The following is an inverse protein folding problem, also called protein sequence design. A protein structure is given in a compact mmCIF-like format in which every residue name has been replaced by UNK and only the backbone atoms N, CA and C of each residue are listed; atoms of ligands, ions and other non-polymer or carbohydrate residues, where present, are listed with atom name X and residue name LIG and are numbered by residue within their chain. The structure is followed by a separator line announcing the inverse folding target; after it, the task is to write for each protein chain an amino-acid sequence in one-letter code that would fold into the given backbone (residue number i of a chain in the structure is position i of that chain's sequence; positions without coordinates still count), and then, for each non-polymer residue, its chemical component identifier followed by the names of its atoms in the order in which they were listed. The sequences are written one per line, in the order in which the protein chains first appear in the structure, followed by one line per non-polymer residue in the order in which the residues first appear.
data_IF_449869172981
#
_entry.id   IF_449869172981
#
_cell.length_a   1.000
_cell.length_b   1.000
_cell.length_c   1.000
_cell.angle_alpha   90.00
_cell.angle_beta   90.00
_cell.angle_gamma   90.00
#
_symmetry.space_group_name_H-M   'P 1'
#
loop_
_entity.id
_entity.type
_entity.pdbx_description
1 polymer ?
#
# COMPACT_ATOMS: atom_id res chain seq x y z
N UNK A 1 -14.99 -2.58 26.09
CA UNK A 1 -14.91 -1.78 25.34
C UNK A 1 -15.51 -2.20 23.88
N UNK A 2 -16.66 -1.83 23.36
CA UNK A 2 -17.36 -2.17 22.62
C UNK A 2 -16.91 -1.26 20.74
N UNK A 3 -15.86 -1.56 20.32
CA UNK A 3 -15.52 -1.10 19.11
C UNK A 3 -16.40 -0.16 18.08
N UNK A 4 -16.98 0.58 18.06
CA UNK A 4 -17.88 0.95 16.82
C UNK A 4 -17.26 0.43 15.37
N UNK A 5 -17.34 -0.54 14.92
CA UNK A 5 -17.12 -0.88 13.16
C UNK A 5 -17.89 0.35 12.68
N UNK A 6 -17.06 1.49 12.15
CA UNK A 6 -17.61 2.42 11.17
C UNK A 6 -18.01 0.79 9.91
N UNK A 7 -18.84 0.52 9.53
CA UNK A 7 -19.26 -0.49 8.33
C UNK A 7 -19.16 0.87 7.46
N UNK A 8 -18.45 1.94 6.99
CA UNK A 8 -18.79 2.56 6.19
C UNK A 8 -18.29 2.24 5.05
N UNK A 9 -18.81 2.30 4.20
CA UNK A 9 -19.00 1.16 2.98
C UNK A 9 -17.85 2.76 2.31
N UNK A 10 -17.47 1.80 1.44
CA UNK A 10 -16.03 2.32 0.57
C UNK A 10 -16.61 3.42 -0.25
N UNK A 11 -16.65 5.00 -0.04
CA UNK A 11 -17.34 6.15 -1.07
C UNK A 11 -16.34 6.24 -1.85
N UNK A 12 -17.30 5.84 -2.77
CA UNK A 12 -16.68 5.88 -4.14
C UNK A 12 -16.97 7.70 -5.20
N UNK A 13 -17.29 8.15 -4.40
CA UNK A 13 -18.24 9.64 -4.69
C UNK A 13 -16.84 10.99 -4.60
N UNK A 14 -15.90 10.61 -3.64
CA UNK A 14 -14.71 11.18 -3.17
C UNK A 14 -13.38 10.79 -3.85
N UNK A 15 -12.24 11.60 -4.04
CA UNK A 15 -10.92 10.82 -4.36
C UNK A 15 -10.51 10.40 -2.97
N UNK A 16 -9.76 9.41 -3.22
CA UNK A 16 -8.91 8.56 -2.15
C UNK A 16 -7.82 8.71 -2.68
N UNK A 17 -6.96 9.56 -1.31
CA UNK A 17 -5.09 9.57 -2.21
C UNK A 17 -4.36 7.99 -2.11
N UNK A 18 -4.87 7.02 -1.64
CA UNK A 18 -4.25 5.32 -1.94
C UNK A 18 -4.84 4.72 -3.19
N UNK A 19 -6.18 5.25 -4.13
CA UNK A 19 -6.86 5.06 -5.04
C UNK A 19 -6.37 5.99 -6.53
N UNK A 20 -5.78 7.12 -5.71
CA UNK A 20 -5.19 7.40 -7.33
C UNK A 20 -3.60 7.39 -7.39
N UNK A 21 -2.77 6.97 -6.18
CA UNK A 21 -1.49 6.13 -6.19
C UNK A 21 -1.44 5.32 -6.81
N UNK A 22 -2.46 3.83 -6.56
CA UNK A 22 -2.59 2.54 -7.43
C UNK A 22 -3.02 3.08 -9.10
N UNK A 23 -3.91 3.98 -9.30
CA UNK A 23 -3.90 5.09 -10.52
C UNK A 23 -2.59 5.30 -11.11
N UNK A 24 -1.51 6.05 -10.45
CA UNK A 24 -0.57 6.24 -11.02
C UNK A 24 0.40 5.42 -11.36
N UNK A 25 0.41 3.75 -10.51
CA UNK A 25 1.65 3.19 -10.67
C UNK A 25 0.95 2.39 -11.88
N UNK A 26 -0.61 2.33 -12.70
CA UNK A 26 -1.43 2.10 -13.29
C UNK A 26 -1.77 1.07 -12.60
N UNK A 27 -2.65 0.53 -12.03
CA UNK A 27 -3.44 -0.30 -10.76
C UNK A 27 -5.08 0.19 -11.76
N UNK A 28 -5.98 -0.91 -11.02
CA UNK A 28 -7.58 -0.75 -11.14
C UNK A 28 -8.12 -0.79 -10.13
N UNK A 29 -7.43 -0.59 -8.88
CA UNK A 29 -8.50 -0.55 -7.92
C UNK A 29 -8.97 1.02 -7.43
N UNK A 30 -9.50 1.46 -8.48
CA UNK A 30 -9.61 3.20 -7.89
C UNK A 30 -10.88 3.46 -8.83
N UNK A 31 -11.52 4.32 -8.52
CA UNK A 31 -12.78 4.51 -9.40
C UNK A 31 -12.49 6.13 -10.16
N UNK A 32 -13.33 6.60 -11.40
CA UNK A 32 -13.97 7.24 -11.97
C UNK A 32 -13.32 8.98 -11.11
N UNK A 33 -13.84 9.21 -10.26
CA UNK A 33 -13.82 10.32 -9.39
C UNK A 33 -11.81 10.48 -8.71
N UNK A 34 -11.09 9.35 -8.51
CA UNK A 34 -10.08 9.38 -8.57
C UNK A 34 -9.37 9.71 -9.60
N UNK A 35 -9.32 8.73 -10.57
CA UNK A 35 -8.73 9.21 -12.02
C UNK A 35 -9.03 10.29 -12.32
N UNK A 36 -10.27 11.00 -12.16
CA UNK A 36 -10.29 12.79 -12.92
C UNK A 36 -9.93 13.66 -11.78
N UNK A 37 -9.21 13.34 -10.35
CA UNK A 37 -8.73 14.00 -9.77
C UNK A 37 -6.93 13.84 -10.02
N UNK A 38 -6.71 12.13 -10.23
CA UNK A 38 -5.32 12.04 -11.00
C UNK A 38 -5.08 12.78 -12.02
N UNK A 39 -5.94 12.82 -12.71
CA UNK A 39 -5.86 13.99 -14.33
C UNK A 39 -5.34 15.15 -13.84
N UNK A 40 -6.05 15.72 -12.95
CA UNK A 40 -6.19 17.49 -12.75
C UNK A 40 -4.90 17.37 -12.19
N UNK A 41 -4.16 16.90 -10.96
CA UNK A 41 -3.14 16.51 -10.95
C UNK A 41 -1.67 16.42 -11.71
N UNK A 42 -1.71 16.05 -12.70
CA UNK A 42 -1.01 15.60 -13.79
C UNK A 42 -0.94 16.76 -14.65
N UNK A 43 -2.02 17.86 -14.86
CA UNK A 43 -1.88 19.36 -15.49
C UNK A 43 -0.42 20.11 -14.27
N UNK A 44 -0.96 20.15 -13.03
CA UNK A 44 -0.02 20.71 -12.08
C UNK A 44 1.26 20.46 -12.07
N UNK A 45 1.42 18.75 -12.10
CA UNK A 45 2.81 18.42 -12.41
C UNK A 45 3.09 16.82 -13.01
N UNK A 46 3.70 17.12 -14.24
CA UNK A 46 3.49 15.58 -14.82
C UNK A 46 3.65 14.25 -14.77
N UNK A 47 4.97 14.71 -13.68
CA UNK A 47 5.96 13.79 -13.14
C UNK A 47 5.56 12.68 -11.74
N UNK A 48 4.13 13.33 -11.02
CA UNK A 48 3.53 12.49 -10.24
C UNK A 48 3.58 11.13 -10.48
N UNK A 49 3.46 10.59 -11.98
CA UNK A 49 3.52 8.84 -11.56
C UNK A 49 4.99 8.44 -11.54
N UNK A 50 6.36 9.41 -12.23
CA UNK A 50 7.56 9.16 -12.20
C UNK A 50 8.11 8.85 -10.30
N UNK A 51 7.31 9.99 -9.82
CA UNK A 51 7.36 10.11 -8.42
C UNK A 51 7.10 8.72 -7.87
N UNK A 52 5.53 8.55 -7.97
CA UNK A 52 5.51 7.18 -7.25
C UNK A 52 5.84 6.05 -7.71
N UNK A 53 6.52 5.79 -8.69
CA UNK A 53 7.33 4.61 -8.89
C UNK A 53 8.66 4.83 -8.01
N UNK A 54 9.35 5.68 -8.27
CA UNK A 54 10.33 6.18 -7.71
C UNK A 54 10.43 6.21 -6.11
N UNK A 55 8.92 6.22 -5.53
CA UNK A 55 8.56 5.99 -3.85
C UNK A 55 8.40 4.60 -3.76
N UNK A 56 7.63 3.98 -4.73
CA UNK A 56 7.74 2.13 -4.05
C UNK A 56 9.40 1.95 -4.65
N UNK A 57 10.27 2.52 -5.38
CA UNK A 57 11.58 1.46 -5.45
C UNK A 57 12.24 1.82 -4.07
N UNK A 58 11.99 3.20 -3.82
CA UNK A 58 12.83 3.34 -2.39
C UNK A 58 12.67 2.24 -1.34
N UNK A 59 10.81 2.39 -1.36
CA UNK A 59 10.43 1.54 -0.29
C UNK A 59 11.13 0.17 0.15
N UNK A 60 11.29 -0.41 -1.35
CA UNK A 60 11.59 -2.11 -1.41
C UNK A 60 13.29 -2.02 -0.97
N UNK A 61 13.79 -0.98 -1.45
CA UNK A 61 15.14 -0.97 -0.91
C UNK A 61 15.51 -0.10 0.12
N UNK A 62 14.95 0.43 0.87
CA UNK A 62 15.03 0.49 2.25
C UNK A 62 14.69 -0.65 3.37
N UNK A 63 13.20 -1.15 2.69
CA UNK A 63 12.74 -2.51 3.37
C UNK A 63 14.31 -4.04 3.34
N UNK A 64 14.72 -4.08 2.23
CA UNK A 64 15.70 -4.11 2.20
C UNK A 64 17.19 -4.87 2.88
N UNK A 65 17.42 -3.45 3.14
CA UNK A 65 18.14 -2.68 3.46
C UNK A 65 17.73 -2.95 5.26
N UNK A 66 17.07 -2.89 5.73
CA UNK A 66 16.64 -2.69 6.85
C UNK A 66 16.76 -4.17 7.77
N UNK A 67 16.09 -5.42 6.87
CA UNK A 67 15.74 -6.97 6.64
C UNK A 67 17.08 -7.25 7.02
N UNK A 68 18.07 -6.88 6.00
CA UNK A 68 19.77 -7.46 6.14
C UNK A 68 20.10 -7.08 7.43
N UNK A 69 19.84 -5.82 8.05
CA UNK A 69 20.51 -5.45 9.15
C UNK A 69 19.95 -5.73 10.60
N UNK A 70 19.25 -6.89 10.40
CA UNK A 70 18.31 -7.95 11.64
C UNK A 70 17.00 -6.98 12.12
N UNK A 71 16.56 -5.97 11.23
CA UNK A 71 15.22 -5.49 11.72
C UNK A 71 14.30 -7.14 11.11
N UNK A 72 13.02 -7.26 12.17
CA UNK A 72 12.62 -8.24 11.53
C UNK A 72 10.81 -7.81 12.33
N UNK A 73 10.34 -7.28 12.28
CA UNK A 73 8.74 -6.44 12.97
C UNK A 73 8.66 -5.29 11.78
N UNK A 74 8.13 -4.50 11.44
CA UNK A 74 7.61 -3.64 10.53
C UNK A 74 6.26 -3.10 10.82
N UNK A 75 5.99 -2.04 11.20
CA UNK A 75 5.01 -1.21 11.07
C UNK A 75 4.07 -0.71 9.95
N UNK A 76 3.89 -0.63 8.63
CA UNK A 76 3.51 0.15 7.72
C UNK A 76 2.21 0.92 8.20
N UNK A 77 2.34 2.12 7.95
CA UNK A 77 1.63 2.91 8.15
C UNK A 77 1.10 3.86 6.88
N UNK A 78 -0.11 3.84 6.39
CA UNK A 78 -0.65 4.43 5.31
C UNK A 78 -0.24 3.36 4.08
N UNK A 79 -0.34 2.27 4.21
CA UNK A 79 0.00 0.96 3.22
C UNK A 79 -0.11 1.09 1.58
N UNK A 80 -1.71 1.69 1.54
CA UNK A 80 -2.23 1.98 0.59
C UNK A 80 -3.23 0.58 0.07
N UNK A 81 -2.90 0.76 -1.38
CA UNK A 81 -3.63 -0.24 -2.15
C UNK A 81 -2.29 -1.66 -2.41
N UNK A 82 -2.77 -2.80 -2.46
CA UNK A 82 -1.47 -3.69 -2.42
C UNK A 82 -0.85 -3.83 -3.99
N UNK A 83 0.11 -3.48 -3.62
CA UNK A 83 1.29 -3.61 -4.89
C UNK A 83 2.67 -4.07 -5.39
N UNK A 84 2.23 -5.40 -5.93
CA UNK A 84 3.49 -6.18 -5.76
C UNK A 84 4.74 -5.62 -5.75
N UNK A 85 5.98 -5.72 -5.58
CA UNK A 85 6.25 -6.62 -4.35
C UNK A 85 5.53 -5.71 -3.33
N UNK A 86 5.00 -6.52 -2.38
CA UNK A 86 4.61 -5.32 -1.02
C UNK A 86 5.68 -5.84 -0.17
N UNK A 87 5.73 -5.10 0.92
CA UNK A 87 6.48 -4.97 2.04
C UNK A 87 6.99 -6.07 2.64
N UNK A 88 6.14 -7.14 2.79
CA UNK A 88 6.35 -7.90 3.92
C UNK A 88 7.17 -9.58 2.94
N UNK A 89 7.08 -9.44 1.88
CA UNK A 89 7.26 -10.13 0.49
C UNK A 89 9.06 -9.48 0.73
N UNK A 90 9.33 -8.19 0.04
CA UNK A 90 10.98 -7.99 0.21
C UNK A 90 11.45 -7.92 1.66
N UNK A 91 10.36 -7.64 2.80
CA UNK A 91 11.55 -8.34 4.10
C UNK A 91 11.87 -10.01 3.76
N UNK A 92 10.59 -10.72 3.73
CA UNK A 92 10.62 -12.18 3.97
C UNK A 92 11.71 -12.94 2.65
N UNK A 93 11.67 -12.56 1.67
CA UNK A 93 12.85 -12.51 0.59
C UNK A 93 14.37 -12.74 1.81
N UNK A 94 14.86 -11.67 2.28
CA UNK A 94 15.82 -11.79 3.38
C UNK A 94 16.12 -12.25 4.93
N UNK A 95 14.70 -12.19 5.22
CA UNK A 95 14.24 -12.80 6.46
C UNK A 95 12.93 -13.39 6.77
N UNK A 96 13.21 -14.87 6.33
CA UNK A 96 12.11 -15.88 6.31
C UNK A 96 11.07 -15.16 7.25
N UNK A 97 11.57 -14.70 8.34
CA UNK A 97 10.46 -15.15 9.77
C UNK A 97 10.39 -13.63 10.12
N UNK A 98 10.62 -12.40 8.82
CA UNK A 98 10.07 -11.41 9.60
C UNK A 98 8.47 -11.16 9.13
N UNK A 99 8.10 -10.35 10.17
CA UNK A 99 6.51 -9.97 10.34
C UNK A 99 5.84 -8.55 10.19
N UNK A 100 5.00 -8.08 9.56
CA UNK A 100 4.23 -6.87 9.30
C UNK A 100 3.25 -6.66 9.64
N UNK A 101 2.98 -5.64 10.40
CA UNK A 101 1.58 -5.06 9.99
C UNK A 101 0.96 -3.70 8.94
N UNK A 102 0.17 -3.88 8.54
CA UNK A 102 -0.36 -3.27 7.81
C UNK A 102 -1.42 -2.27 8.48
N UNK A 103 -1.76 -0.75 8.45
CA UNK A 103 -2.25 -0.31 8.66
C UNK A 103 -2.36 0.90 7.36
N UNK A 104 -3.75 1.05 7.37
CA UNK A 104 -4.45 2.41 6.54
C UNK A 104 -5.87 2.73 6.71
N UNK A 105 -6.20 3.72 6.53
CA UNK A 105 -7.74 4.48 6.92
C UNK A 105 -8.61 4.36 5.71
N UNK A 106 -8.22 3.99 4.79
CA UNK A 106 -9.09 3.38 3.38
C UNK A 106 -10.12 2.04 3.24
N UNK A 107 -10.90 2.11 3.66
CA UNK A 107 -11.57 0.78 3.67
C UNK A 107 -11.38 -0.27 2.28
N UNK A 108 -11.05 0.44 1.31
CA UNK A 108 -10.48 -0.26 0.23
C UNK A 108 -9.53 -0.96 0.06
N UNK A 109 -8.61 -0.40 1.35
CA UNK A 109 -7.19 -1.17 1.92
C UNK A 109 -7.33 -2.73 2.47
N UNK A 110 -8.28 -2.39 3.36
CA UNK A 110 -8.72 -3.85 4.47
C UNK A 110 -9.38 -4.66 3.37
N UNK A 111 -10.66 -4.24 1.82
CA UNK A 111 -10.68 -5.50 1.49
C UNK A 111 -9.92 -6.30 0.34
N UNK A 112 -8.86 -5.38 0.22
CA UNK A 112 -7.58 -6.23 -0.86
C UNK A 112 -6.76 -7.00 0.38
N UNK A 113 -6.58 -6.25 1.42
CA UNK A 113 -5.17 -7.38 2.34
C UNK A 113 -5.85 -8.48 2.70
N UNK A 114 -7.34 -8.80 3.30
CA UNK A 114 -7.22 -10.67 2.98
C UNK A 114 -7.39 -11.49 2.15
N UNK A 115 -7.04 -10.98 0.46
CA UNK A 115 -6.85 -11.41 -0.36
C UNK A 115 -5.03 -11.83 -0.72
N UNK A 116 -4.18 -10.32 -0.48
CA UNK A 116 -3.06 -10.12 -1.18
C UNK A 116 -1.95 -10.47 0.02
N UNK A 117 -2.52 -10.42 1.50
CA UNK A 117 -1.37 -10.23 2.33
C UNK A 117 -1.03 -11.97 2.76
N UNK A 118 -0.55 -11.99 2.24
CA UNK A 118 0.21 -13.61 2.54
C UNK A 118 1.46 -13.94 2.46
N UNK A 119 2.32 -14.24 3.95
CA UNK A 119 3.65 -14.39 3.76
C UNK A 119 4.03 -15.41 3.78
N UNK A 120 5.15 -15.54 4.06
CA UNK A 120 6.06 -17.01 4.13
C UNK A 120 5.55 -17.64 5.28
N UNK A 121 5.45 -19.34 5.41
CA UNK A 121 4.95 -19.52 6.86
C UNK A 121 5.74 -19.45 8.12
N UNK A 122 6.73 -18.70 8.09
CA UNK A 122 7.43 -18.55 9.28
C UNK A 122 7.32 -17.18 9.28
N UNK A 123 6.68 -15.78 8.37
CA UNK A 123 6.53 -14.79 8.52
C UNK A 123 5.32 -14.65 9.05
N UNK A 124 4.34 -13.49 9.22
CA UNK A 124 2.92 -12.87 9.87
C UNK A 124 2.84 -12.00 8.89
N UNK A 125 2.00 -11.83 8.51
CA UNK A 125 1.32 -10.34 7.69
C UNK A 125 0.00 -9.89 8.67
#
# INVERSE_FOLDING_TARGET
MTGHRPTAGIDTSKPHPARMYDWYLGGKDNYPVDEAMGRQMLTLDPRVPVMARVNRAFMHRATRWLAAHGTRQFLDVGTGIPTEPNLHRVAQEIAPDARVVYCDNDPIVLAHAAALLRGTPEGKT
#
